data_IF_544092682741
#
_entry.id   IF_544092682741
#
_cell.length_a   1.000
_cell.length_b   1.000
_cell.length_c   1.000
_cell.angle_alpha   90.00
_cell.angle_beta   90.00
_cell.angle_gamma   90.00
#
_symmetry.space_group_name_H-M   'P 1'
#
loop_
_entity.id
_entity.type
_entity.pdbx_description
1 polymer ?
#
# COMPACT_ATOMS: atom_id res chain seq x y z
N UNK A 1 28.13 26.35 8.22
CA UNK A 1 28.10 25.59 7.26
C UNK A 1 27.07 24.43 7.35
N UNK A 2 26.03 24.99 6.97
CA UNK A 2 24.60 24.48 7.32
C UNK A 2 24.75 23.01 5.84
N UNK A 3 24.53 22.25 6.68
CA UNK A 3 24.38 21.17 5.45
C UNK A 3 23.00 20.88 5.28
N UNK A 4 22.63 21.63 4.21
CA UNK A 4 21.59 21.00 3.41
C UNK A 4 20.95 19.72 3.00
N UNK A 5 20.75 19.05 3.74
CA UNK A 5 20.76 17.52 3.82
C UNK A 5 19.29 17.43 2.70
N UNK A 6 20.23 17.02 1.45
CA UNK A 6 19.16 16.72 0.43
C UNK A 6 18.26 15.62 0.62
N UNK A 7 17.45 15.42 1.27
CA UNK A 7 16.45 14.26 1.94
C UNK A 7 16.22 13.48 0.47
N UNK A 8 16.74 13.22 -0.87
CA UNK A 8 16.62 12.69 -1.18
C UNK A 8 16.72 10.98 -1.30
N UNK A 9 15.36 10.14 -0.82
CA UNK A 9 15.87 9.09 -1.72
C UNK A 9 14.51 7.60 -0.77
N UNK A 10 14.73 7.79 0.65
CA UNK A 10 14.06 6.52 1.05
C UNK A 10 12.73 6.92 2.09
N UNK A 11 11.33 6.92 1.53
CA UNK A 11 10.58 6.78 2.53
C UNK A 11 10.52 5.72 3.47
N UNK A 12 10.35 6.29 5.00
CA UNK A 12 10.42 5.52 5.82
C UNK A 12 9.01 4.56 6.01
N UNK A 13 9.01 3.28 6.50
CA UNK A 13 8.20 2.43 6.99
C UNK A 13 6.59 3.34 7.62
N UNK A 14 6.69 4.14 8.29
CA UNK A 14 6.04 5.03 8.66
C UNK A 14 5.07 5.71 7.84
N UNK A 15 6.00 6.78 7.02
CA UNK A 15 5.18 7.32 5.86
C UNK A 15 4.70 6.80 4.59
N UNK A 16 5.46 5.02 4.32
CA UNK A 16 4.55 4.21 3.76
C UNK A 16 3.07 3.79 4.08
N UNK A 17 3.17 3.63 5.32
CA UNK A 17 1.58 3.03 6.20
C UNK A 17 0.90 4.17 6.16
N UNK A 18 1.50 5.39 6.28
CA UNK A 18 0.11 6.89 6.83
C UNK A 18 -0.32 7.14 5.38
N UNK A 19 0.91 6.65 4.39
CA UNK A 19 0.45 7.02 2.88
C UNK A 19 -0.79 5.79 2.63
N UNK A 20 -0.74 4.80 2.87
CA UNK A 20 -1.10 3.60 2.51
C UNK A 20 -2.64 3.51 3.32
N UNK A 21 -2.86 4.36 4.72
CA UNK A 21 -3.94 4.43 5.29
C UNK A 21 -4.47 5.63 4.56
N UNK A 22 -4.22 6.71 4.20
CA UNK A 22 -4.81 7.40 3.36
C UNK A 22 -5.76 6.97 1.86
N UNK A 23 -4.57 5.63 1.83
CA UNK A 23 -5.36 5.10 0.40
C UNK A 23 -6.64 4.44 0.75
N UNK A 24 -6.64 3.53 1.72
CA UNK A 24 -7.64 2.89 2.23
C UNK A 24 -8.93 3.67 2.53
N UNK A 25 -8.44 5.05 3.06
CA UNK A 25 -10.15 5.73 3.53
C UNK A 25 -10.35 6.01 2.40
N UNK A 26 -9.86 6.50 1.02
CA UNK A 26 -10.14 7.26 0.26
C UNK A 26 -11.05 5.79 -0.50
N UNK A 27 -10.26 5.07 -0.88
CA UNK A 27 -10.78 3.31 -1.50
C UNK A 27 -12.30 3.53 -0.67
N UNK A 28 -12.87 3.72 0.73
CA UNK A 28 -14.10 3.08 0.83
C UNK A 28 -15.05 4.59 0.84
N UNK A 29 -14.66 5.34 0.10
CA UNK A 29 -15.41 6.33 -0.50
C UNK A 29 -16.03 6.14 -2.03
N UNK A 30 -14.66 5.60 -2.67
CA UNK A 30 -14.78 5.12 -4.46
C UNK A 30 -13.99 3.99 -4.19
N UNK A 31 -14.72 2.69 -4.43
CA UNK A 31 -13.93 1.85 -4.81
C UNK A 31 -13.57 1.60 -5.84
N UNK A 32 -12.05 1.29 -5.99
CA UNK A 32 -11.61 1.25 -7.40
C UNK A 32 -10.32 0.21 -7.26
N UNK A 33 -10.19 -0.70 -8.35
CA UNK A 33 -9.88 -2.14 -8.00
C UNK A 33 -7.94 -1.58 -8.05
N UNK A 34 -7.86 -0.67 -9.44
CA UNK A 34 -6.35 -0.15 -9.08
C UNK A 34 -5.89 0.21 -8.17
N UNK A 35 -6.63 0.92 -7.44
CA UNK A 35 -6.68 1.64 -5.41
C UNK A 35 -6.40 0.37 -5.09
N UNK A 36 -7.12 -0.71 -4.78
CA UNK A 36 -6.88 -1.70 -4.05
C UNK A 36 -5.35 -2.44 -4.81
N UNK A 37 -4.66 -2.19 -5.54
CA UNK A 37 -3.60 -2.98 -5.93
C UNK A 37 -2.58 -1.82 -5.72
N UNK A 38 -3.13 -0.84 -5.53
CA UNK A 38 -2.16 0.29 -4.94
C UNK A 38 -1.73 0.04 -4.16
N UNK A 39 -2.32 -0.19 -2.70
CA UNK A 39 -2.79 -0.60 -1.26
C UNK A 39 -1.91 -1.40 -0.83
N UNK A 40 -2.27 -2.71 -1.82
CA UNK A 40 -1.29 -4.07 -1.71
C UNK A 40 0.15 -3.87 -2.47
N UNK A 41 0.92 -2.96 -3.13
CA UNK A 41 1.85 -2.98 -3.63
C UNK A 41 2.74 -1.76 -1.94
N UNK A 42 1.90 -1.22 -1.28
CA UNK A 42 2.49 -0.50 -0.50
C UNK A 42 2.18 -1.24 0.88
N UNK A 43 1.55 -2.12 0.93
CA UNK A 43 1.62 -2.89 1.67
C UNK A 43 3.04 -4.07 2.23
N UNK A 44 2.86 -4.88 0.36
CA UNK A 44 4.60 -5.65 0.49
C UNK A 44 5.34 -4.59 0.35
N UNK A 45 6.13 -3.39 0.21
CA UNK A 45 6.70 -2.72 0.24
C UNK A 45 7.14 -2.56 2.24
N UNK A 46 6.12 -2.58 3.00
CA UNK A 46 6.02 -2.45 4.52
C UNK A 46 6.85 -3.70 4.68
N UNK A 47 5.82 -4.82 4.44
CA UNK A 47 6.31 -6.16 4.82
C UNK A 47 7.58 -6.86 4.92
N UNK A 48 8.01 -6.34 3.38
CA UNK A 48 9.36 -6.53 2.86
C UNK A 48 10.51 -5.59 3.82
N UNK A 49 9.87 -4.82 4.31
CA UNK A 49 11.23 -3.75 5.06
C UNK A 49 11.45 -4.12 6.02
N UNK A 50 12.84 -4.56 6.39
CA UNK A 50 13.84 -4.65 7.68
C UNK A 50 13.28 -3.60 8.66
N UNK A 51 13.40 -2.70 8.24
CA UNK A 51 13.07 -0.98 9.18
C UNK A 51 11.77 -1.26 10.25
N UNK A 52 11.04 -2.34 9.57
CA UNK A 52 9.62 -1.63 9.98
C UNK A 52 9.82 -2.92 11.19
N UNK A 53 8.80 -2.39 11.99
CA UNK A 53 8.46 -3.53 13.38
C UNK A 53 8.19 -4.79 12.74
N UNK A 54 8.72 -5.67 13.60
CA UNK A 54 7.99 -7.56 13.46
C UNK A 54 6.18 -7.52 13.10
N UNK A 55 5.77 -6.90 14.20
CA UNK A 55 4.09 -6.61 14.11
C UNK A 55 3.98 -5.93 13.24
N UNK A 56 4.21 -4.95 12.73
CA UNK A 56 4.18 -4.56 11.07
C UNK A 56 4.42 -5.13 10.34
N UNK A 57 5.12 -5.88 10.40
CA UNK A 57 5.23 -6.61 8.71
C UNK A 57 4.11 -7.68 9.26
N UNK A 58 3.99 -8.52 10.03
CA UNK A 58 2.46 -9.42 10.45
C UNK A 58 1.01 -8.89 9.98
N UNK A 59 1.04 -7.69 10.32
CA UNK A 59 0.00 -7.12 10.05
C UNK A 59 -0.19 -6.66 8.54
N UNK A 60 0.56 -6.06 8.08
CA UNK A 60 1.00 -5.71 6.16
C UNK A 60 0.61 -7.17 5.89
N UNK A 61 1.30 -8.11 6.35
CA UNK A 61 1.08 -9.22 5.54
C UNK A 61 -0.31 -9.93 5.59
N UNK A 62 -1.00 -9.82 6.48
CA UNK A 62 -2.22 -10.41 6.70
C UNK A 62 -3.35 -9.87 5.61
N UNK A 63 -2.79 -8.15 5.97
CA UNK A 63 -3.85 -7.45 5.00
C UNK A 63 -3.65 -7.74 3.20
N UNK A 64 -2.15 -8.00 3.08
CA UNK A 64 -2.40 -7.75 1.56
C UNK A 64 -3.50 -8.71 0.85
N UNK A 65 -3.32 -10.48 1.79
CA UNK A 65 -4.24 -11.16 1.53
C UNK A 65 -6.01 -10.76 1.36
N UNK A 66 -6.42 -9.81 2.40
CA UNK A 66 -7.55 -9.28 2.47
C UNK A 66 -7.75 -8.56 1.06
N UNK A 67 -6.53 -7.82 0.82
CA UNK A 67 -6.96 -6.91 -0.20
C UNK A 67 -6.94 -7.47 -1.34
N UNK A 68 -6.09 -8.31 -1.67
CA UNK A 68 -6.56 -8.78 -3.23
C UNK A 68 -7.97 -9.22 -3.55
N UNK A 69 -8.76 -9.70 -2.63
CA UNK A 69 -10.43 -9.66 -3.33
C UNK A 69 -10.76 -8.36 -3.83
N UNK A 70 -10.37 -7.20 -3.59
CA UNK A 70 -10.57 -5.90 -4.13
C UNK A 70 -9.87 -5.10 -5.25
N UNK A 71 -8.60 -5.79 -5.57
CA UNK A 71 -7.66 -5.84 -6.56
C UNK A 71 -8.31 -6.84 -7.98
N UNK A 72 -8.82 -7.73 -7.76
CA UNK A 72 -9.99 -8.23 -8.51
C UNK A 72 -10.96 -7.35 -8.89
N UNK A 73 -10.60 -6.53 -10.02
CA UNK A 73 -11.74 -5.79 -10.75
C UNK A 73 -12.80 -6.73 -11.34
N UNK A 74 -14.42 -6.29 -11.77
CA UNK A 74 -14.75 -6.82 -12.60
C UNK A 74 -14.31 -6.86 -14.20
N UNK A 75 -13.02 -7.76 -14.24
CA UNK A 75 -12.39 -7.64 -15.42
C UNK A 75 -13.19 -8.92 -16.14
N UNK A 76 -14.16 -9.40 -15.63
CA UNK A 76 -14.51 -10.44 -16.17
C UNK A 76 -15.85 -10.12 -16.89
N UNK A 77 -16.33 -8.54 -16.81
CA UNK A 77 -17.29 -7.69 -17.42
C UNK A 77 -16.95 -7.12 -19.17
N UNK A 78 -15.51 -6.64 -18.81
CA UNK A 78 -14.93 -6.16 -19.87
C UNK A 78 -14.36 -6.98 -21.02
N UNK A 79 -14.23 -8.59 -20.43
CA UNK A 79 -13.37 -9.29 -21.93
C UNK A 79 -14.54 -9.81 -22.48
N UNK A 80 -15.70 -9.64 -22.30
CA UNK A 80 -16.91 -10.64 -23.11
C UNK A 80 -17.53 -9.24 -23.99
N UNK A 81 -16.94 -7.88 -24.54
CA UNK A 81 -17.21 -6.80 -24.72
C UNK A 81 -16.46 -6.90 -25.89
#
# INVERSE_FOLDING_TARGET
>A
MTTEQSATGDASPNMLAAATLFVMTRFAERPCPEVAQMVIRHLEVVAEDERADPLMREVCDALIGRWSLHAVGDAGLRAAH
#
